data_IF_144753340875
#
_entry.id   IF_144753340875
#
_cell.length_a   1.000
_cell.length_b   1.000
_cell.length_c   1.000
_cell.angle_alpha   90.00
_cell.angle_beta   90.00
_cell.angle_gamma   90.00
#
_symmetry.space_group_name_H-M   'P 1'
#
loop_
_entity.id
_entity.type
_entity.pdbx_description
1 polymer ?
#
# COMPACT_ATOMS: atom_id res chain seq x y z
N UNK A 1 -9.02 15.55 10.39
CA UNK A 1 -8.47 15.80 9.99
C UNK A 1 -7.08 16.36 10.68
N UNK A 2 -6.06 16.23 9.49
CA UNK A 2 -4.48 16.32 10.28
C UNK A 2 -4.45 17.86 10.34
N UNK A 3 -3.21 18.58 10.64
CA UNK A 3 -3.59 20.06 10.51
C UNK A 3 -2.66 20.76 9.62
N UNK A 4 -2.95 21.61 9.19
CA UNK A 4 -2.48 22.18 8.55
C UNK A 4 -0.53 21.69 7.98
N UNK A 5 0.03 21.36 6.67
CA UNK A 5 1.25 21.06 6.67
C UNK A 5 1.93 20.65 5.71
N UNK A 6 3.12 19.60 5.60
CA UNK A 6 3.86 19.86 4.36
C UNK A 6 3.21 18.23 4.19
N UNK A 7 3.19 18.07 2.58
CA UNK A 7 2.63 16.78 2.02
C UNK A 7 3.01 16.19 1.11
N UNK A 8 3.81 14.98 0.64
CA UNK A 8 4.07 14.04 -0.41
C UNK A 8 3.11 13.70 -1.25
N UNK A 9 3.30 13.81 -2.88
CA UNK A 9 2.20 13.69 -3.57
C UNK A 9 3.49 12.02 -4.50
N UNK A 10 2.13 11.59 -5.23
CA UNK A 10 3.09 10.78 -6.28
C UNK A 10 3.00 11.25 -7.42
N UNK A 11 4.05 10.86 -7.75
CA UNK A 11 4.46 11.59 -9.61
C UNK A 11 3.67 11.36 -10.57
N UNK A 12 2.34 10.63 -10.47
CA UNK A 12 1.66 10.31 -10.94
C UNK A 12 0.43 11.64 -10.93
N UNK A 13 -0.03 11.80 -9.50
CA UNK A 13 -0.62 13.41 -8.87
C UNK A 13 -0.05 14.54 -9.35
N UNK A 14 1.42 14.52 -9.66
CA UNK A 14 2.38 15.51 -9.32
C UNK A 14 2.10 16.02 -10.89
N UNK A 15 1.85 15.26 -12.05
CA UNK A 15 2.02 15.28 -13.49
C UNK A 15 0.32 15.53 -13.67
N UNK A 16 -0.60 14.93 -12.93
CA UNK A 16 -1.83 15.41 -13.50
C UNK A 16 -2.46 16.77 -12.74
N UNK A 17 -1.55 17.40 -11.75
CA UNK A 17 -2.65 18.41 -10.86
C UNK A 17 -1.14 19.72 -11.35
N UNK A 18 -0.38 19.44 -11.83
CA UNK A 18 1.14 20.28 -12.52
C UNK A 18 2.04 20.05 -13.45
N UNK A 19 1.04 19.98 -15.04
CA UNK A 19 1.49 18.82 -16.15
C UNK A 19 2.48 20.48 -16.78
N UNK A 20 3.69 19.66 -16.85
CA UNK A 20 4.94 20.03 -17.15
C UNK A 20 5.83 21.13 -16.23
N UNK A 21 5.19 21.19 -15.01
CA UNK A 21 5.64 21.82 -13.59
C UNK A 21 6.41 21.38 -12.71
N UNK A 22 7.19 21.85 -11.79
CA UNK A 22 7.55 21.26 -10.48
C UNK A 22 6.04 21.78 -9.35
N UNK A 23 5.83 20.27 -8.47
CA UNK A 23 4.87 20.36 -7.45
C UNK A 23 5.34 20.82 -6.36
N UNK A 24 6.89 20.74 -6.41
CA UNK A 24 7.50 20.79 -4.96
C UNK A 24 7.07 22.40 -4.77
N UNK A 25 6.64 22.95 -3.65
CA UNK A 25 6.27 24.43 -2.83
C UNK A 25 4.74 24.74 -3.48
N UNK A 26 4.28 23.95 -3.84
CA UNK A 26 2.95 24.11 -4.50
C UNK A 26 1.83 23.78 -3.39
N UNK A 27 0.63 24.59 -3.62
CA UNK A 27 -0.58 24.20 -2.25
C UNK A 27 -1.47 23.04 -2.86
N UNK A 28 -1.72 22.04 -1.83
CA UNK A 28 -3.03 21.71 -2.27
C UNK A 28 -4.19 22.13 -1.38
N UNK A 29 -5.29 22.05 -1.80
CA UNK A 29 -5.97 22.48 -0.64
C UNK A 29 -7.33 21.04 -0.57
N UNK A 30 -7.49 20.42 1.04
CA UNK A 30 -8.77 19.18 1.12
C UNK A 30 -9.62 19.82 1.64
N UNK A 31 -10.81 20.21 1.13
CA UNK A 31 -11.84 20.66 1.65
C UNK A 31 -11.74 22.10 1.63
N UNK A 32 -12.68 22.44 2.67
CA UNK A 32 -12.57 24.41 2.80
C UNK A 32 -11.88 25.05 3.41
N UNK A 33 -11.19 24.38 4.05
CA UNK A 33 -10.23 24.63 5.45
C UNK A 33 -8.83 24.42 5.62
N UNK A 34 -8.37 23.07 5.37
CA UNK A 34 -6.70 22.81 5.06
C UNK A 34 -6.45 22.69 3.73
N UNK A 35 -4.89 23.46 4.51
CA UNK A 35 -3.89 23.77 3.64
C UNK A 35 -2.57 22.85 3.70
N UNK A 36 -2.32 22.07 2.25
CA UNK A 36 -1.11 21.42 2.66
C UNK A 36 -0.20 22.24 1.69
N UNK A 37 1.38 22.09 1.90
CA UNK A 37 1.94 22.40 0.84
C UNK A 37 2.78 21.35 0.72
N UNK A 38 3.45 20.82 -0.83
CA UNK A 38 3.63 19.98 -1.23
C UNK A 38 5.95 19.93 -0.37
N UNK A 39 5.68 19.30 -0.58
CA UNK A 39 7.56 18.89 0.13
C UNK A 39 8.54 18.23 -0.49
N UNK A 40 7.65 16.85 -1.14
CA UNK A 40 8.21 15.98 -1.53
C UNK A 40 7.27 15.40 -2.72
N UNK A 41 7.69 15.12 -3.78
CA UNK A 41 7.27 13.66 -4.95
C UNK A 41 7.68 12.08 -4.46
N UNK A 42 6.98 11.57 -4.16
CA UNK A 42 7.27 9.91 -4.24
C UNK A 42 7.70 9.48 -5.40
N UNK A 43 8.32 8.43 -5.87
CA UNK A 43 8.05 7.42 -7.36
C UNK A 43 7.10 6.72 -7.01
N UNK A 44 6.73 6.26 -7.99
CA UNK A 44 5.35 5.37 -8.50
C UNK A 44 4.98 4.30 -7.68
N UNK A 45 4.24 4.99 -6.20
CA UNK A 45 3.99 3.49 -5.08
C UNK A 45 2.52 3.09 -5.65
N UNK A 46 2.45 2.00 -5.58
CA UNK A 46 0.66 1.23 -5.40
C UNK A 46 0.15 1.64 -4.16
N UNK A 47 -0.83 1.63 -3.87
CA UNK A 47 -1.73 2.12 -2.94
C UNK A 47 -2.01 0.34 -2.32
N UNK A 48 -2.29 0.64 -1.10
CA UNK A 48 -1.90 -0.70 -0.39
C UNK A 48 -3.38 -1.60 -0.76
N UNK A 49 -4.42 -0.91 -1.37
CA UNK A 49 -5.36 -1.66 -1.31
C UNK A 49 -6.21 -1.32 -3.52
N UNK A 50 -5.50 -1.83 -3.94
CA UNK A 50 -5.79 -1.21 -5.61
C UNK A 50 -6.79 -1.74 -5.92
N UNK A 51 -7.62 -2.63 -5.57
CA UNK A 51 -8.99 -2.45 -6.04
C UNK A 51 -10.01 -1.83 -5.85
N UNK A 52 -10.00 -1.54 -4.90
CA UNK A 52 -11.22 0.13 -4.29
C UNK A 52 -11.44 1.02 -5.39
N UNK A 53 -9.95 1.73 -5.53
CA UNK A 53 -9.91 2.82 -6.69
C UNK A 53 -10.02 2.10 -7.98
N UNK A 54 -10.59 1.67 -8.57
CA UNK A 54 -9.87 1.11 -9.80
C UNK A 54 -8.82 1.29 -10.21
N UNK A 55 -8.71 0.21 -11.75
CA UNK A 55 -7.02 -0.21 -12.12
C UNK A 55 -6.22 0.98 -12.14
N UNK A 56 -7.12 2.33 -12.62
CA UNK A 56 -6.92 3.68 -13.22
C UNK A 56 -6.01 4.18 -12.29
N UNK A 57 -6.32 4.32 -11.27
CA UNK A 57 -6.15 5.67 -9.94
C UNK A 57 -4.95 4.75 -8.69
N UNK A 58 -4.89 3.74 -8.91
CA UNK A 58 -3.82 3.09 -8.28
C UNK A 58 -2.84 3.33 -7.97
N UNK A 59 -2.39 4.51 -8.29
CA UNK A 59 -0.99 5.42 -8.26
C UNK A 59 -1.02 6.33 -7.76
N UNK A 60 -2.72 7.15 -7.12
CA UNK A 60 -2.57 8.43 -7.15
C UNK A 60 -2.80 8.87 -5.69
N UNK A 61 -1.84 8.58 -4.91
CA UNK A 61 -1.53 8.73 -3.78
C UNK A 61 -0.66 10.21 -3.01
N UNK A 62 -1.98 10.45 -2.06
CA UNK A 62 -1.72 11.48 -0.72
C UNK A 62 -0.96 11.29 0.21
N UNK A 63 0.36 11.35 0.66
CA UNK A 63 0.88 10.85 2.05
C UNK A 63 0.83 12.25 3.09
N UNK A 64 -0.37 12.08 3.96
CA UNK A 64 -0.57 13.14 4.83
C UNK A 64 0.53 12.88 6.36
N UNK A 65 1.00 13.83 6.94
CA UNK A 65 0.71 13.43 8.49
C UNK A 65 -0.34 13.31 9.07
N UNK A 66 -0.49 12.29 9.24
CA UNK A 66 -1.65 12.10 10.35
C UNK A 66 -1.35 11.58 11.24
N UNK A 67 -1.45 12.35 12.31
CA UNK A 67 -1.99 11.90 14.30
C UNK A 67 -3.19 10.61 14.34
N UNK A 68 -2.36 9.57 14.95
CA UNK A 68 -3.56 8.86 14.48
C UNK A 68 -4.37 9.16 16.07
N UNK A 69 -5.22 9.10 15.82
CA UNK A 69 -6.50 9.82 17.03
C UNK A 69 -6.61 8.16 17.72
N UNK A 70 -7.09 8.56 18.64
CA UNK A 70 -7.14 7.20 20.31
C UNK A 70 -7.99 6.00 19.60
N UNK A 71 -9.05 6.57 18.19
CA UNK A 71 -9.52 5.21 17.76
C UNK A 71 -9.67 4.66 16.14
N UNK A 72 -8.21 5.18 15.87
CA UNK A 72 -8.05 5.01 14.47
C UNK A 72 -7.50 3.15 14.52
N UNK A 73 -8.39 1.86 13.35
CA UNK A 73 -8.01 0.94 13.16
C UNK A 73 -6.99 1.50 12.36
N UNK A 74 -5.10 1.13 12.09
CA UNK A 74 -4.77 1.20 10.72
C UNK A 74 -3.66 -0.10 10.96
N UNK A 75 -3.52 -0.30 9.58
CA UNK A 75 -2.48 -1.30 9.03
C UNK A 75 -1.01 -0.38 9.30
N UNK A 76 0.08 -0.75 10.29
CA UNK A 76 1.21 -0.98 10.75
C UNK A 76 2.55 -1.67 10.50
N UNK A 77 3.27 -0.53 9.86
CA UNK A 77 5.13 -0.99 9.01
C UNK A 77 6.00 -1.05 10.21
N UNK A 78 6.67 -2.08 10.52
CA UNK A 78 7.65 -2.84 11.44
C UNK A 78 8.73 -2.50 10.82
N UNK A 79 9.70 -1.41 10.85
CA UNK A 79 11.05 -1.71 9.97
C UNK A 79 11.82 -2.89 10.61
N UNK A 80 12.71 -3.86 10.17
CA UNK A 80 12.96 -4.71 10.69
C UNK A 80 14.79 -5.60 9.65
N UNK A 81 15.75 -6.09 10.28
CA UNK A 81 16.48 -6.34 9.45
C UNK A 81 15.53 -8.21 8.71
N UNK A 82 16.33 -8.25 7.99
CA UNK A 82 15.40 -9.32 7.17
C UNK A 82 16.17 -10.36 7.47
N UNK A 83 16.83 -11.03 8.42
CA UNK A 83 17.00 -12.14 9.21
C UNK A 83 16.65 -12.45 10.63
N UNK A 84 15.52 -10.99 10.82
CA UNK A 84 14.68 -11.49 12.10
C UNK A 84 13.49 -10.86 11.96
N UNK A 85 13.09 -10.64 10.74
CA UNK A 85 11.37 -10.63 10.18
C UNK A 85 10.40 -11.62 11.45
N UNK A 86 10.45 -12.66 11.45
CA UNK A 86 9.87 -13.81 11.58
C UNK A 86 10.05 -13.50 13.47
N UNK A 87 11.06 -13.77 14.18
CA UNK A 87 11.04 -13.59 15.82
C UNK A 87 10.79 -12.36 16.05
N UNK A 88 11.49 -10.78 15.24
CA UNK A 88 10.33 -9.84 15.77
C UNK A 88 9.10 -9.61 15.22
N UNK A 89 8.49 -9.96 14.68
CA UNK A 89 6.55 -10.15 14.23
C UNK A 89 6.37 -11.15 15.33
N UNK A 90 6.92 -12.28 16.06
CA UNK A 90 6.62 -12.85 17.11
C UNK A 90 6.64 -12.00 18.32
N UNK A 91 7.70 -11.54 18.74
CA UNK A 91 7.79 -10.59 19.83
C UNK A 91 6.34 -9.57 19.84
N UNK A 92 5.89 -9.13 18.54
CA UNK A 92 5.37 -8.01 18.46
C UNK A 92 4.28 -8.21 19.17
N UNK A 93 3.55 -9.47 18.51
CA UNK A 93 2.60 -10.09 18.72
C UNK A 93 2.64 -10.30 20.58
N UNK A 94 3.45 -10.60 20.88
CA UNK A 94 3.73 -10.88 22.28
C UNK A 94 3.33 -9.92 23.31
N UNK A 95 3.85 -8.85 22.66
CA UNK A 95 4.17 -7.56 23.31
C UNK A 95 2.86 -6.80 23.23
N UNK A 96 1.80 -7.31 22.24
CA UNK A 96 0.58 -6.31 22.05
C UNK A 96 -0.12 -7.22 22.99
N UNK A 97 -0.19 -8.68 22.91
CA UNK A 97 -1.20 -9.53 23.78
C UNK A 97 -0.89 -9.03 25.26
N UNK A 98 0.22 -8.65 25.77
CA UNK A 98 0.29 -7.81 26.93
C UNK A 98 -0.08 -6.63 27.42
N UNK A 99 -0.63 -5.89 26.15
CA UNK A 99 -0.70 -4.75 26.49
C UNK A 99 -2.57 -4.82 26.55
N UNK A 100 -2.85 -5.41 25.23
CA UNK A 100 -4.41 -5.34 25.29
C UNK A 100 -4.93 -6.77 24.73
N UNK A 101 -4.85 -7.60 25.45
CA UNK A 101 -5.59 -9.44 25.08
C UNK A 101 -6.80 -9.54 24.19
N UNK A 102 -7.52 -8.44 24.36
CA UNK A 102 -8.77 -8.02 23.89
C UNK A 102 -8.52 -7.52 21.78
N UNK A 103 -7.63 -7.13 21.60
CA UNK A 103 -6.95 -6.64 20.81
C UNK A 103 -7.23 -7.50 19.40
N UNK A 104 -8.32 -7.71 18.51
CA UNK A 104 -8.35 -8.38 17.23
C UNK A 104 -7.07 -8.10 16.56
N UNK A 105 -6.20 -9.12 16.23
CA UNK A 105 -5.05 -8.74 15.00
C UNK A 105 -5.23 -10.27 13.84
N UNK A 106 -5.26 -9.35 12.80
CA UNK A 106 -5.80 -10.41 11.80
C UNK A 106 -4.77 -11.20 11.32
N UNK A 107 -4.46 -12.22 11.81
CA UNK A 107 -3.25 -13.14 11.82
C UNK A 107 -2.68 -13.31 10.52
N UNK A 108 -3.72 -13.36 9.62
CA UNK A 108 -3.27 -14.23 8.55
C UNK A 108 -3.13 -13.07 7.45
N UNK A 109 -3.28 -11.92 7.36
CA UNK A 109 -3.35 -10.59 6.57
C UNK A 109 -1.94 -9.49 7.15
N UNK A 110 -1.48 -10.19 8.96
CA UNK A 110 0.10 -9.41 9.10
C UNK A 110 1.22 -10.14 9.04
N UNK A 111 1.12 -10.74 7.99
CA UNK A 111 2.75 -11.60 7.22
C UNK A 111 3.40 -10.31 7.16
N UNK A 112 5.20 -10.82 6.66
CA UNK A 112 5.80 -10.08 5.78
C UNK A 112 5.57 -8.89 4.76
N UNK A 113 6.08 -8.02 4.41
CA UNK A 113 5.45 -7.67 2.87
C UNK A 113 6.11 -8.17 1.80
N UNK A 114 6.84 -8.93 2.20
CA UNK A 114 7.39 -10.02 1.04
C UNK A 114 5.93 -11.16 0.85
N UNK A 115 5.35 -12.07 1.73
CA UNK A 115 4.86 -12.97 1.78
C UNK A 115 3.73 -12.34 0.79
N UNK A 116 2.96 -11.11 1.66
CA UNK A 116 1.66 -10.75 1.19
C UNK A 116 2.13 -10.51 -0.36
N UNK A 117 3.12 -9.66 -0.74
CA UNK A 117 3.16 -9.74 -1.74
C UNK A 117 3.18 -10.68 -3.08
N UNK A 118 3.30 -11.86 -2.77
CA UNK A 118 3.52 -12.88 -3.26
C UNK A 118 2.61 -13.87 -3.43
N UNK A 119 1.66 -13.81 -2.28
CA UNK A 119 0.14 -14.20 -2.33
C UNK A 119 -0.63 -13.50 -3.24
N UNK A 120 -0.29 -11.79 -3.28
CA UNK A 120 -1.25 -11.39 -4.58
C UNK A 120 -1.08 -11.99 -6.09
N UNK A 121 0.48 -12.69 -5.89
CA UNK A 121 0.81 -13.02 -7.44
C UNK A 121 0.69 -14.11 -7.33
N UNK A 122 0.10 -15.26 -6.69
CA UNK A 122 0.04 -16.76 -6.65
C UNK A 122 -1.51 -16.81 -7.82
N UNK A 123 -2.67 -16.45 -7.57
CA UNK A 123 -3.99 -16.42 -8.53
C UNK A 123 -3.55 -16.22 -9.43
N UNK A 124 -3.02 -15.17 -10.67
CA UNK A 124 -2.71 -14.69 -11.73
C UNK A 124 -1.46 -15.99 -12.37
N UNK A 125 -0.38 -16.02 -11.96
CA UNK A 125 0.32 -17.35 -11.98
C UNK A 125 -0.49 -18.69 -12.58
N UNK A 126 -1.45 -19.29 -11.31
CA UNK A 126 -1.98 -20.66 -11.95
C UNK A 126 -2.84 -20.39 -12.97
N UNK A 127 -3.25 -19.11 -13.28
CA UNK A 127 -4.48 -18.93 -13.84
C UNK A 127 -3.74 -18.83 -15.79
N UNK A 128 -2.72 -18.32 -15.70
CA UNK A 128 -1.93 -18.21 -16.80
C UNK A 128 -0.86 -20.10 -17.46
N UNK A 129 -0.76 -20.39 -16.38
CA UNK A 129 -0.72 -22.07 -16.32
C UNK A 129 -1.59 -22.85 -16.67
N UNK A 130 -2.69 -22.46 -16.24
CA UNK A 130 -3.88 -23.58 -16.63
C UNK A 130 -4.03 -23.06 -18.29
N UNK A 131 -4.69 -21.87 -18.46
CA UNK A 131 -4.25 -21.39 -19.89
C UNK A 131 -3.30 -21.44 -20.97
N UNK A 132 -1.97 -21.77 -20.68
CA UNK A 132 -0.84 -22.15 -21.44
C UNK A 132 -0.94 -23.76 -21.33
N UNK A 133 -1.12 -24.60 -20.63
CA UNK A 133 -1.76 -25.46 -20.58
C UNK A 133 -2.31 -26.36 -21.56
N UNK A 134 -4.29 -25.77 -21.46
CA UNK A 134 -4.88 -25.88 -22.63
C UNK A 134 -4.46 -25.02 -24.44
N UNK A 135 -3.77 -24.44 -24.28
CA UNK A 135 -3.69 -23.96 -25.80
C UNK A 135 -2.60 -24.90 -26.19
N UNK A 136 -1.72 -25.43 -25.26
CA UNK A 136 -0.53 -26.78 -26.00
C UNK A 136 -1.39 -27.64 -26.16
N UNK A 137 -2.29 -28.70 -25.13
CA UNK A 137 -2.99 -29.78 -25.06
C UNK A 137 -4.02 -29.53 -26.47
N UNK A 138 -4.42 -28.27 -26.88
CA UNK A 138 -5.42 -28.00 -28.04
C UNK A 138 -4.57 -27.89 -29.61
N UNK A 139 -3.30 -27.41 -29.65
CA UNK A 139 -1.96 -27.70 -30.41
C UNK A 139 -1.83 -29.12 -30.64
N UNK A 140 -1.86 -29.92 -29.69
CA UNK A 140 -1.26 -31.15 -29.87
C UNK A 140 -2.38 -31.90 -30.56
N UNK A 141 -3.50 -31.84 -30.19
CA UNK A 141 -5.12 -32.70 -31.11
C UNK A 141 -5.06 -31.56 -32.51
N UNK A 142 -4.58 -30.66 -33.26
CA UNK A 142 -4.92 -30.44 -33.96
C UNK A 142 -3.98 -30.42 -34.89
N UNK A 143 -2.60 -30.22 -34.42
CA UNK A 143 -1.14 -31.15 -35.10
C UNK A 143 -1.10 -32.12 -35.49
#
# INVERSE_FOLDING_TARGET
MPASGGVIISQKLATQLWPGQDALGKSIWLGKKTRYQVIGVAAPVLRPDPGYAGIGDAYDTLFLPAALGASETGSFVLGTDASHRQAVLRDAFAAIERIDPALVIERDSSGSITDLRRSYEKNNRIMIGLLGGVIVALMLVTG
#
